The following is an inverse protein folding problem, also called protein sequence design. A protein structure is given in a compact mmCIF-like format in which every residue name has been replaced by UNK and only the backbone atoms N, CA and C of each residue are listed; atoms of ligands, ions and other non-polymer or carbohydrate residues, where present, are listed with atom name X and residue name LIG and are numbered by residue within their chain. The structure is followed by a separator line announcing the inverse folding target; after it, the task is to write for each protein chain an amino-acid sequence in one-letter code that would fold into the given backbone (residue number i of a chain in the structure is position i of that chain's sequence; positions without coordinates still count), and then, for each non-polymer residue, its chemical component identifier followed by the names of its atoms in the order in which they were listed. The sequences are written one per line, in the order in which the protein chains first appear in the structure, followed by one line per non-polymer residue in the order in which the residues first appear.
data_IF_420091905241
#
_entry.id   IF_420091905241
#
_cell.length_a   1.000
_cell.length_b   1.000
_cell.length_c   1.000
_cell.angle_alpha   90.00
_cell.angle_beta   90.00
_cell.angle_gamma   90.00
#
_symmetry.space_group_name_H-M   'P 1'
#
loop_
_entity.id
_entity.type
_entity.pdbx_description
1 polymer ?
#
# COMPACT_ATOMS: atom_id res chain seq x y z
N UNK A 1 -12.62 26.16 -39.92
CA UNK A 1 -11.63 26.42 -38.67
C UNK A 1 -10.89 25.63 -37.65
N UNK A 2 -9.95 25.58 -37.75
CA UNK A 2 -8.87 25.16 -36.71
C UNK A 2 -9.23 25.60 -35.34
N UNK A 3 -9.72 24.70 -34.45
CA UNK A 3 -10.52 24.84 -32.91
C UNK A 3 -8.71 25.43 -32.34
N UNK A 4 -8.73 26.68 -32.09
CA UNK A 4 -7.39 26.80 -31.12
C UNK A 4 -7.78 25.67 -29.71
N UNK A 5 -6.69 25.12 -29.50
CA UNK A 5 -6.56 23.81 -28.17
C UNK A 5 -6.10 25.19 -27.29
N UNK A 6 -7.39 25.35 -26.55
CA UNK A 6 -6.65 26.03 -24.95
C UNK A 6 -5.86 24.82 -23.95
N UNK A 7 -5.00 25.45 -23.57
CA UNK A 7 -4.09 24.55 -22.99
C UNK A 7 -4.57 24.26 -21.15
N UNK A 8 -4.64 22.87 -20.65
CA UNK A 8 -5.10 22.20 -19.81
C UNK A 8 -3.80 22.82 -19.07
N UNK A 9 -3.61 22.32 -17.76
CA UNK A 9 -2.59 22.26 -16.88
C UNK A 9 -3.04 22.00 -15.55
N UNK A 10 -2.70 20.51 -15.47
CA UNK A 10 -2.68 19.98 -13.64
C UNK A 10 -1.38 20.39 -13.06
N UNK A 11 -1.98 21.30 -11.64
CA UNK A 11 -0.93 21.98 -11.02
C UNK A 11 -1.24 21.13 -9.43
N UNK A 12 -0.22 20.11 -9.33
CA UNK A 12 -0.21 19.81 -8.15
C UNK A 12 0.79 20.28 -7.08
N UNK A 13 0.22 20.68 -6.01
CA UNK A 13 0.90 20.98 -4.39
C UNK A 13 1.03 19.84 -3.66
N UNK A 14 2.31 19.86 -3.74
CA UNK A 14 2.92 18.43 -2.90
C UNK A 14 2.49 18.59 -1.27
N UNK A 15 1.73 17.55 -0.70
CA UNK A 15 1.72 18.14 0.66
C UNK A 15 0.22 19.57 0.90
N UNK A 16 -0.11 19.11 0.50
CA UNK A 16 -1.42 20.50 0.46
C UNK A 16 -2.60 20.01 0.90
N UNK A 17 -3.05 19.46 1.87
CA UNK A 17 -4.36 18.94 2.68
C UNK A 17 -5.17 20.26 2.66
N UNK A 18 -6.81 20.06 3.17
CA UNK A 18 -7.54 20.78 3.92
C UNK A 18 -7.94 20.21 5.51
N UNK A 19 -7.90 21.23 6.19
CA UNK A 19 -8.21 20.68 7.80
C UNK A 19 -8.26 21.97 8.50
N UNK A 20 -9.72 21.68 8.91
CA UNK A 20 -10.39 22.87 9.48
C UNK A 20 -10.10 23.67 10.59
N UNK A 21 -8.86 22.84 11.39
CA UNK A 21 -8.59 23.65 12.79
C UNK A 21 -7.06 24.43 12.08
N UNK A 22 -6.66 25.23 12.84
CA UNK A 22 -5.49 26.55 12.25
C UNK A 22 -4.63 25.98 13.28
N UNK A 23 -4.66 25.77 14.75
CA UNK A 23 -3.59 25.11 14.80
C UNK A 23 -2.41 24.48 14.25
N UNK A 24 -0.96 25.10 14.47
CA UNK A 24 0.03 24.32 13.41
C UNK A 24 -0.04 23.73 11.86
N UNK A 25 -1.33 24.73 11.50
CA UNK A 25 -1.96 24.22 9.91
C UNK A 25 -0.95 25.62 9.32
N UNK A 26 0.30 25.10 8.78
CA UNK A 26 0.85 26.12 7.98
C UNK A 26 0.30 27.05 6.69
N UNK A 27 -0.71 25.69 6.08
CA UNK A 27 -1.45 26.83 5.17
C UNK A 27 -2.68 27.08 5.27
N UNK A 28 -3.50 26.86 6.71
CA UNK A 28 -4.08 28.21 6.95
C UNK A 28 -3.52 29.35 7.36
N UNK A 29 -2.35 29.48 8.15
CA UNK A 29 -1.72 30.46 8.70
C UNK A 29 -0.86 31.12 7.59
N UNK A 30 -0.28 30.92 6.32
CA UNK A 30 0.09 31.22 5.25
C UNK A 30 -0.61 32.62 4.47
N UNK A 31 -0.13 33.44 4.21
CA UNK A 31 -0.38 34.31 3.25
C UNK A 31 -0.36 33.85 1.76
N UNK A 32 -1.50 33.72 1.33
CA UNK A 32 -1.86 32.59 0.15
C UNK A 32 -2.63 33.41 -0.90
N UNK A 33 -2.65 34.54 -1.12
CA UNK A 33 -3.34 35.42 -2.06
C UNK A 33 -4.01 34.78 -3.39
N UNK A 34 -3.10 34.27 -4.15
CA UNK A 34 -3.19 33.28 -5.18
C UNK A 34 -4.27 32.34 -4.93
N UNK A 35 -3.76 31.41 -4.15
CA UNK A 35 -4.64 30.45 -3.79
C UNK A 35 -5.88 30.89 -3.40
N UNK A 36 -6.10 31.94 -2.34
CA UNK A 36 -7.39 32.49 -2.07
C UNK A 36 -8.10 32.57 -2.50
N UNK A 37 -8.11 33.17 -3.97
CA UNK A 37 -8.88 34.17 -5.07
C UNK A 37 -8.99 32.37 -5.52
N UNK A 38 -8.20 31.44 -5.64
CA UNK A 38 -9.00 30.56 -6.52
C UNK A 38 -10.09 29.68 -5.99
N UNK A 39 -9.55 29.49 -4.72
CA UNK A 39 -10.56 28.55 -4.19
C UNK A 39 -12.15 29.65 -3.81
N UNK A 40 -11.70 30.70 -3.54
CA UNK A 40 -13.26 31.51 -3.71
C UNK A 40 -13.89 31.98 -5.07
N UNK A 41 -13.58 31.49 -6.27
CA UNK A 41 -14.25 31.06 -7.24
C UNK A 41 -14.91 30.00 -7.63
N UNK A 42 -15.26 29.49 -6.70
CA UNK A 42 -16.26 29.15 -6.69
C UNK A 42 -16.47 27.43 -7.14
N UNK A 43 -16.54 27.14 -8.00
CA UNK A 43 -16.06 25.66 -8.66
C UNK A 43 -14.61 24.89 -7.97
N UNK A 44 -14.88 24.33 -7.20
CA UNK A 44 -13.97 23.39 -5.86
C UNK A 44 -14.71 22.52 -5.60
N UNK A 45 -13.95 21.41 -5.00
CA UNK A 45 -14.69 19.99 -4.55
C UNK A 45 -12.95 19.72 -3.59
N UNK A 46 -13.73 18.47 -2.56
CA UNK A 46 -12.26 18.16 -1.34
C UNK A 46 -12.41 16.51 -2.27
N UNK A 47 -11.13 16.06 -2.12
CA UNK A 47 -10.50 14.77 -2.65
C UNK A 47 -9.95 13.96 -1.87
N UNK A 48 -10.64 12.80 -1.64
CA UNK A 48 -10.04 11.42 -0.49
C UNK A 48 -8.56 10.91 -1.26
N UNK A 49 -7.59 11.41 -0.62
CA UNK A 49 -5.81 11.37 -0.42
C UNK A 49 -5.54 10.52 0.04
N UNK A 50 -6.34 9.53 0.54
CA UNK A 50 -5.58 8.58 1.52
C UNK A 50 -6.45 7.00 1.50
N UNK A 51 -6.06 6.47 2.40
CA UNK A 51 -6.56 5.59 2.52
C UNK A 51 -7.05 4.65 1.13
N UNK A 52 -8.38 3.65 1.55
CA UNK A 52 -9.01 3.30 0.10
C UNK A 52 -9.10 3.61 -1.06
N UNK A 53 -9.41 4.75 -0.94
CA UNK A 53 -9.58 5.75 -2.04
C UNK A 53 -8.73 5.56 -2.88
N UNK A 54 -7.25 5.75 -2.46
CA UNK A 54 -5.90 5.83 -3.47
C UNK A 54 -5.82 4.11 -3.18
N UNK A 55 -5.73 3.08 -2.93
CA UNK A 55 -5.81 2.10 -2.87
C UNK A 55 -4.47 1.48 -1.71
N UNK A 56 -4.73 2.48 -1.10
CA UNK A 56 -3.97 2.01 0.29
C UNK A 56 -5.09 1.54 2.01
N UNK A 57 -4.24 0.59 2.64
CA UNK A 57 -5.14 0.19 3.80
C UNK A 57 -5.78 1.59 4.45
N UNK A 58 -6.96 1.05 5.24
CA UNK A 58 -8.00 2.01 5.74
C UNK A 58 -7.12 2.45 6.79
N UNK A 59 -7.22 4.20 6.96
CA UNK A 59 -6.88 5.07 7.81
C UNK A 59 -5.27 5.07 7.33
N UNK A 60 -4.67 4.56 6.56
CA UNK A 60 -3.48 4.89 5.57
C UNK A 60 -2.95 6.56 5.06
N UNK A 61 -2.15 7.37 5.89
CA UNK A 61 -1.97 8.61 4.83
C UNK A 61 -1.51 8.46 4.13
N UNK A 62 -1.82 9.13 2.86
CA UNK A 62 -1.41 9.02 1.21
C UNK A 62 -0.01 9.83 1.47
N UNK A 63 0.52 9.47 0.55
CA UNK A 63 2.09 9.97 -0.07
C UNK A 63 2.58 10.40 -1.87
N UNK A 64 3.56 11.17 -2.11
CA UNK A 64 3.67 11.52 -3.40
C UNK A 64 3.35 10.48 -4.36
N UNK A 65 4.02 8.75 -4.26
CA UNK A 65 4.24 8.10 -5.02
C UNK A 65 2.35 7.65 -5.29
N UNK A 66 2.26 7.27 -4.32
CA UNK A 66 0.40 6.58 -4.68
C UNK A 66 -0.30 8.37 -4.99
N UNK A 67 -0.27 8.89 -4.93
CA UNK A 67 -1.25 10.38 -5.16
C UNK A 67 -0.73 10.58 -6.96
N UNK A 68 0.58 10.53 -7.45
CA UNK A 68 0.97 10.61 -8.52
C UNK A 68 0.13 9.61 -9.27
N UNK A 69 0.20 8.27 -9.18
CA UNK A 69 -0.30 7.44 -9.42
C UNK A 69 -1.31 7.32 -10.07
N UNK A 70 -2.31 7.73 -8.78
CA UNK A 70 -3.42 7.49 -8.42
C UNK A 70 -4.44 8.91 -9.82
N UNK A 71 -3.58 9.98 -10.01
CA UNK A 71 -3.91 11.30 -10.67
C UNK A 71 -3.45 10.46 -12.27
N UNK A 72 -2.22 10.33 -12.41
CA UNK A 72 -1.86 9.85 -14.13
C UNK A 72 -3.18 8.32 -14.13
N UNK A 73 -3.29 7.77 -13.89
CA UNK A 73 -3.92 6.45 -14.05
C UNK A 73 -5.39 6.78 -14.12
N UNK A 74 -6.25 7.77 -13.56
CA UNK A 74 -7.39 7.90 -13.75
C UNK A 74 -8.58 6.71 -12.94
N UNK A 75 -7.96 5.79 -11.74
CA UNK A 75 -9.05 5.26 -11.28
C UNK A 75 -8.10 4.77 -9.93
N UNK A 76 -8.48 3.85 -8.94
CA UNK A 76 -8.22 4.02 -7.89
C UNK A 76 -7.00 2.44 -8.00
N UNK A 77 -5.57 2.92 -7.91
CA UNK A 77 -4.48 1.80 -8.53
C UNK A 77 -4.18 1.24 -6.94
N UNK A 78 -4.36 0.04 -6.68
CA UNK A 78 -4.39 -0.83 -5.45
C UNK A 78 -2.78 -0.87 -5.54
N UNK A 79 -2.23 -0.82 -3.64
CA UNK A 79 -0.77 -0.59 -3.39
C UNK A 79 -0.54 -2.55 -3.74
N UNK A 80 0.36 -3.36 -3.59
CA UNK A 80 0.99 -4.32 -3.60
C UNK A 80 0.37 -4.59 -2.37
N UNK A 81 0.29 -4.17 -0.70
CA UNK A 81 -0.16 -4.78 0.39
C UNK A 81 -1.54 -4.91 0.30
N UNK A 82 -2.07 -3.82 0.03
CA UNK A 82 -3.93 -4.50 -0.07
C UNK A 82 -3.81 -5.15 -1.02
N UNK A 83 -3.71 -4.86 -2.62
CA UNK A 83 -3.82 -5.97 -3.42
C UNK A 83 -3.27 -7.58 -3.06
N UNK A 84 -2.24 -7.65 -2.26
CA UNK A 84 -1.91 -8.99 -1.69
C UNK A 84 -2.76 -9.52 -0.70
N UNK A 85 -3.10 -8.77 0.60
CA UNK A 85 -4.36 -8.94 1.49
C UNK A 85 -5.74 -9.12 0.77
N UNK A 86 -6.15 -8.38 -0.11
CA UNK A 86 -7.56 -8.68 -0.83
C UNK A 86 -7.36 -10.32 -1.45
N UNK A 87 -5.94 -10.40 -2.20
CA UNK A 87 -6.12 -12.01 -2.69
C UNK A 87 -5.83 -12.99 -1.38
N UNK A 88 -5.56 -12.94 -0.33
CA UNK A 88 -5.35 -13.41 0.47
C UNK A 88 -7.12 -13.74 1.24
N UNK A 89 -7.78 -12.90 1.37
CA UNK A 89 -9.25 -12.54 1.48
C UNK A 89 -10.23 -13.25 0.56
N UNK A 90 -10.01 -13.30 -0.37
CA UNK A 90 -10.91 -13.66 -1.15
C UNK A 90 -10.26 -15.09 -1.72
N UNK A 91 -9.69 -15.59 -1.27
CA UNK A 91 -8.77 -16.59 -1.59
C UNK A 91 -7.99 -17.07 -3.02
N UNK A 92 -7.90 -15.93 -3.64
CA UNK A 92 -7.34 -16.17 -4.95
C UNK A 92 -5.69 -16.28 -4.88
N UNK A 93 -5.56 -15.85 -3.91
CA UNK A 93 -3.87 -16.01 -3.64
C UNK A 93 -3.57 -17.62 -3.42
N UNK A 94 -4.31 -18.42 -2.69
CA UNK A 94 -4.32 -20.06 -2.71
C UNK A 94 -4.30 -20.88 -4.16
N UNK A 95 -5.31 -19.83 -4.98
CA UNK A 95 -5.07 -20.36 -6.54
C UNK A 95 -3.79 -19.93 -7.05
N UNK A 96 -2.81 -19.21 -6.95
CA UNK A 96 -1.70 -18.38 -7.72
C UNK A 96 -0.92 -19.78 -8.02
N UNK A 97 -0.68 -19.52 -9.64
CA UNK A 97 -0.22 -20.53 -10.01
C UNK A 97 1.58 -20.91 -10.16
N UNK A 98 1.94 -19.47 -9.91
CA UNK A 98 3.51 -19.67 -9.36
C UNK A 98 3.62 -19.92 -8.00
N UNK A 99 2.67 -19.57 -7.20
CA UNK A 99 3.08 -20.23 -5.62
C UNK A 99 2.73 -21.66 -5.38
N UNK A 100 1.92 -22.13 -5.88
CA UNK A 100 1.53 -23.86 -6.26
C UNK A 100 2.58 -24.39 -6.94
N UNK A 101 2.85 -23.44 -8.04
CA UNK A 101 4.58 -24.28 -8.96
C UNK A 101 5.47 -24.61 -7.86
N UNK A 102 5.69 -23.40 -7.13
CA UNK A 102 6.87 -24.23 -6.23
C UNK A 102 6.36 -25.01 -5.03
N UNK A 103 5.08 -24.91 -4.30
CA UNK A 103 4.99 -26.50 -3.95
C UNK A 103 5.12 -27.67 -4.82
N UNK A 104 4.43 -27.60 -5.70
CA UNK A 104 4.62 -28.91 -6.51
C UNK A 104 6.08 -29.38 -6.58
N UNK A 105 6.74 -28.18 -7.14
CA UNK A 105 8.31 -28.23 -6.95
C UNK A 105 9.31 -29.23 -6.09
N UNK A 106 8.77 -28.47 -4.66
CA UNK A 106 9.31 -29.50 -4.00
C UNK A 106 8.56 -30.69 -3.57
N UNK A 107 7.08 -30.87 -3.27
CA UNK A 107 7.04 -32.47 -3.64
C UNK A 107 7.43 -33.62 -4.41
N UNK A 108 7.70 -32.95 -5.37
CA UNK A 108 8.07 -33.87 -6.78
C UNK A 108 10.22 -34.16 -6.35
N UNK A 109 10.67 -32.91 -5.94
CA UNK A 109 12.45 -33.25 -5.43
C UNK A 109 12.64 -33.78 -4.35
N UNK A 110 11.86 -33.57 -3.54
CA UNK A 110 11.83 -33.82 -1.86
C UNK A 110 12.29 -32.96 -1.13
N UNK A 111 12.35 -31.69 -1.68
CA UNK A 111 12.87 -30.32 -1.07
C UNK A 111 12.44 -30.05 -0.08
N UNK A 112 13.08 -28.53 0.21
CA UNK A 112 12.06 -28.11 1.27
C UNK A 112 11.47 -26.43 0.91
N UNK A 113 10.20 -25.91 1.32
CA UNK A 113 9.88 -24.61 0.86
C UNK A 113 10.59 -24.08 2.35
N UNK A 114 11.09 -22.67 0.97
CA UNK A 114 12.19 -21.85 1.97
C UNK A 114 10.90 -20.39 1.91
N UNK A 115 10.78 -19.58 3.15
CA UNK A 115 9.64 -19.07 3.16
C UNK A 115 10.79 -17.48 3.98
N UNK A 116 10.71 -16.34 3.30
CA UNK A 116 11.54 -15.61 3.77
C UNK A 116 11.01 -14.37 3.14
N UNK A 117 11.23 -13.49 4.85
CA UNK A 117 10.61 -12.03 4.52
C UNK A 117 10.88 -11.13 6.00
N UNK A 118 10.42 -10.45 6.00
CA UNK A 118 10.40 -9.01 7.35
C UNK A 118 9.37 -9.79 8.23
N UNK A 119 9.23 -9.47 9.26
CA UNK A 119 8.47 -9.98 10.29
C UNK A 119 8.00 -9.25 10.87
N UNK A 120 6.52 -8.56 10.92
CA UNK A 120 6.03 -7.80 12.05
C UNK A 120 4.95 -7.06 10.84
N UNK A 121 4.21 -5.51 11.63
CA UNK A 121 3.27 -4.78 11.00
C UNK A 121 3.24 -3.66 10.87
N UNK A 122 4.72 -4.03 9.69
CA UNK A 122 5.18 -2.40 9.65
C UNK A 122 4.38 -1.63 7.90
N UNK A 123 4.00 -3.20 7.06
CA UNK A 123 3.50 -2.78 6.46
C UNK A 123 4.72 -1.93 4.47
N UNK A 124 5.30 -1.45 5.11
CA UNK A 124 6.28 -0.78 4.44
C UNK A 124 7.02 -1.85 2.92
N UNK A 125 7.31 -3.00 3.97
CA UNK A 125 8.07 -4.00 3.02
C UNK A 125 7.01 -5.18 2.96
N UNK A 126 6.78 -5.39 4.04
CA UNK A 126 5.84 -6.68 4.69
C UNK A 126 5.26 -6.89 5.40
N UNK A 127 3.97 -7.68 5.47
CA UNK A 127 3.46 -7.91 6.90
C UNK A 127 3.55 -9.35 7.42
N UNK A 128 3.29 -9.84 8.81
CA UNK A 128 3.28 -10.74 9.11
C UNK A 128 2.25 -12.09 8.63
N UNK A 129 1.06 -11.39 8.35
CA UNK A 129 -0.33 -12.13 7.93
C UNK A 129 -0.10 -12.63 6.80
N UNK A 130 0.82 -12.15 5.84
CA UNK A 130 1.26 -12.72 4.12
C UNK A 130 1.84 -13.84 4.62
N UNK A 131 2.67 -13.98 5.79
CA UNK A 131 3.56 -15.29 5.94
C UNK A 131 2.49 -16.03 6.47
N UNK A 132 1.71 -16.10 7.32
CA UNK A 132 0.76 -16.88 7.67
C UNK A 132 -0.01 -17.92 6.53
N UNK A 133 -0.44 -16.99 5.82
CA UNK A 133 -1.17 -17.01 4.17
C UNK A 133 -0.70 -18.05 3.55
N UNK A 134 0.86 -17.99 3.72
CA UNK A 134 1.82 -18.73 2.57
C UNK A 134 2.39 -19.93 3.37
N UNK A 135 2.29 -20.32 4.78
CA UNK A 135 2.29 -21.07 5.54
C UNK A 135 1.21 -22.20 5.47
N UNK A 136 -0.18 -21.15 5.39
CA UNK A 136 -1.40 -21.86 5.45
C UNK A 136 -2.10 -22.78 4.06
N UNK A 137 -1.14 -21.96 2.99
CA UNK A 137 -0.79 -22.16 1.67
C UNK A 137 0.48 -23.76 1.15
N UNK A 138 0.98 -24.14 2.07
CA UNK A 138 1.90 -24.91 1.89
C UNK A 138 1.24 -26.28 2.94
N UNK A 139 0.39 -25.61 4.02
CA UNK A 139 0.23 -26.67 4.81
C UNK A 139 -1.53 -27.50 3.42
N UNK A 140 -1.88 -26.66 3.08
CA UNK A 140 -3.04 -27.10 1.78
C UNK A 140 -2.56 -27.70 0.99
N UNK A 141 -1.38 -27.59 0.65
CA UNK A 141 -0.49 -28.13 -0.97
C UNK A 141 0.49 -29.33 0.01
N UNK A 142 0.12 -29.94 1.22
CA UNK A 142 1.06 -31.13 1.33
C UNK A 142 2.28 -31.07 1.34
N UNK A 143 2.90 -29.38 0.96
CA UNK A 143 4.02 -29.39 1.38
C UNK A 143 4.98 -30.21 2.59
N UNK A 144 5.84 -31.11 2.63
CA UNK A 144 6.80 -32.32 3.65
C UNK A 144 7.40 -31.53 4.51
N UNK A 145 8.06 -30.36 3.90
CA UNK A 145 9.17 -29.51 4.65
C UNK A 145 8.85 -28.21 4.62
N UNK A 146 8.77 -27.02 5.44
CA UNK A 146 8.58 -26.14 5.27
C UNK A 146 9.94 -25.46 6.43
N UNK A 147 10.59 -24.43 5.84
CA UNK A 147 11.49 -23.20 6.61
C UNK A 147 11.01 -22.04 6.49
N UNK A 148 10.78 -21.43 7.82
CA UNK A 148 10.99 -19.91 7.68
C UNK A 148 12.21 -18.87 8.09
N UNK A 149 12.72 -18.41 6.94
CA UNK A 149 13.93 -17.34 7.20
C UNK A 149 13.49 -16.04 7.59
N UNK A 150 13.73 -15.94 9.18
CA UNK A 150 13.00 -14.59 9.66
C UNK A 150 13.90 -13.53 9.70
N UNK A 151 13.59 -11.99 9.05
CA UNK A 151 13.54 -10.89 8.66
C UNK A 151 13.42 -10.15 10.20
N UNK A 152 14.50 -9.82 11.23
CA UNK A 152 13.63 -8.97 12.35
C UNK A 152 13.88 -7.42 11.61
N UNK A 153 12.18 -6.78 12.08
CA UNK A 153 12.38 -5.52 11.64
C UNK A 153 13.32 -4.66 12.91
N UNK A 154 12.36 -3.33 13.07
CA UNK A 154 12.63 -2.06 14.42
C UNK A 154 13.30 -0.77 13.47
N UNK A 155 12.61 -0.87 12.08
CA UNK A 155 12.73 0.72 11.34
C UNK A 155 11.42 1.14 11.34
N UNK A 156 10.90 0.03 10.49
CA UNK A 156 9.56 0.06 10.11
C UNK A 156 8.44 -0.34 11.12
N UNK A 157 9.13 -0.75 12.05
CA UNK A 157 8.13 -0.87 13.91
C UNK A 157 9.11 -0.95 14.94
N UNK A 158 8.53 -0.57 15.99
CA UNK A 158 9.57 0.09 17.31
C UNK A 158 11.21 -0.90 17.11
N UNK A 159 12.32 -0.07 17.13
CA UNK A 159 13.47 -0.67 17.73
C UNK A 159 13.60 -2.19 17.89
N UNK A 160 13.08 -1.78 19.09
CA UNK A 160 13.07 -3.45 19.84
C UNK A 160 11.52 -4.32 19.86
N UNK A 161 10.52 -4.17 19.38
CA UNK A 161 9.32 -4.98 18.73
C UNK A 161 9.54 -6.54 18.36
N UNK A 162 10.73 -7.05 17.66
CA UNK A 162 10.62 -8.54 16.99
C UNK A 162 10.70 -9.31 17.58
N UNK A 163 11.31 -9.39 19.12
CA UNK A 163 10.64 -10.73 20.07
C UNK A 163 9.58 -10.37 20.12
N UNK A 164 8.85 -9.40 20.17
CA UNK A 164 6.66 -9.91 20.37
C UNK A 164 6.33 -10.59 19.48
N UNK A 165 7.01 -10.47 18.02
CA UNK A 165 6.50 -11.25 16.54
C UNK A 165 7.27 -12.77 16.56
N UNK A 166 8.33 -12.83 17.18
CA UNK A 166 8.95 -14.13 17.73
C UNK A 166 7.78 -15.79 18.40
N UNK A 167 7.21 -14.82 18.93
CA UNK A 167 6.52 -15.72 20.22
C UNK A 167 5.25 -16.76 19.17
#
# INVERSE_FOLDING_TARGET
MRREKLPVALIVLDGWGYHPQTEGNAIALATTPTWDALWNRGSRTLLEASGVRVGLPSGQMGNSEVGHLNLGAGRVVMQDLVRISASIADGSLFRNTALRNACDHVKATGGTLHLMGLIGSGGVHAIDEHLFALLDLAEYQKVPATVVHAFVDGRDTLPRSGLGFMQ
#
